data_IF_756292464247
#
_entry.id   IF_756292464247
#
_cell.length_a   1.000
_cell.length_b   1.000
_cell.length_c   1.000
_cell.angle_alpha   90.00
_cell.angle_beta   90.00
_cell.angle_gamma   90.00
#
_symmetry.space_group_name_H-M   'P 1'
#
loop_
_entity.id
_entity.type
_entity.pdbx_description
1 polymer ?
#
# COMPACT_ATOMS: atom_id res chain seq x y z
N UNK A 1 33.63 22.19 4.25
CA UNK A 1 32.87 22.39 5.53
C UNK A 1 31.16 21.56 4.93
N UNK A 2 30.65 20.84 5.72
CA UNK A 2 29.49 20.17 5.05
C UNK A 2 28.33 21.44 5.61
N UNK A 3 27.52 22.29 5.14
CA UNK A 3 26.51 23.10 5.35
C UNK A 3 25.44 22.26 6.06
N UNK A 4 25.03 23.11 7.36
CA UNK A 4 24.07 22.75 8.10
C UNK A 4 23.02 21.92 7.68
N UNK A 5 22.60 22.59 6.58
CA UNK A 5 21.32 22.23 5.98
C UNK A 5 21.65 21.06 5.07
N UNK A 6 22.61 20.78 4.77
CA UNK A 6 23.28 19.71 3.95
C UNK A 6 23.16 18.13 4.52
N UNK A 7 23.51 18.38 6.30
CA UNK A 7 23.74 17.63 7.36
C UNK A 7 22.31 17.16 7.53
N UNK A 8 21.48 18.39 7.80
CA UNK A 8 19.88 18.03 8.46
C UNK A 8 19.30 17.00 7.61
N UNK A 9 19.77 17.50 6.00
CA UNK A 9 18.82 16.82 4.67
C UNK A 9 19.11 15.61 4.89
N UNK A 10 20.57 15.20 4.55
CA UNK A 10 21.26 14.03 4.80
C UNK A 10 20.72 12.97 6.05
N UNK A 11 20.31 13.60 7.28
CA UNK A 11 19.89 12.87 8.34
C UNK A 11 18.45 13.05 8.16
N UNK A 12 17.67 13.79 7.63
CA UNK A 12 16.35 13.70 7.39
C UNK A 12 15.82 12.41 6.33
N UNK A 13 16.59 12.04 5.28
CA UNK A 13 16.25 10.96 4.66
C UNK A 13 17.00 9.79 4.87
N UNK A 14 18.15 9.89 6.37
CA UNK A 14 18.46 8.09 6.72
C UNK A 14 16.74 8.17 7.73
N UNK A 15 16.36 8.96 8.32
CA UNK A 15 14.99 8.76 8.66
C UNK A 15 14.33 8.16 7.87
N UNK A 16 13.60 8.47 6.17
CA UNK A 16 13.08 8.03 5.73
C UNK A 16 13.69 6.43 5.15
N UNK A 17 14.91 6.16 5.39
CA UNK A 17 15.17 4.76 4.97
C UNK A 17 14.90 4.07 6.48
N UNK A 18 15.22 4.49 7.58
CA UNK A 18 14.97 3.40 8.95
C UNK A 18 13.49 3.24 8.63
N UNK A 19 12.22 4.20 8.57
CA UNK A 19 11.04 3.85 8.13
C UNK A 19 10.80 2.70 7.31
N UNK A 20 11.74 2.78 5.88
CA UNK A 20 11.19 1.42 5.01
C UNK A 20 11.94 0.55 5.63
N UNK A 21 12.75 0.58 6.01
CA UNK A 21 13.71 -0.66 6.00
C UNK A 21 12.87 -1.52 7.47
N UNK A 22 12.28 -0.41 8.42
CA UNK A 22 11.73 -0.84 9.57
C UNK A 22 10.26 -2.32 8.94
N UNK A 23 9.74 -1.52 8.03
CA UNK A 23 8.47 -1.82 7.32
C UNK A 23 8.82 -3.24 6.42
N UNK A 24 9.63 -3.12 5.78
CA UNK A 24 10.15 -4.10 5.13
C UNK A 24 10.89 -5.29 6.22
N UNK A 25 11.10 -4.90 7.24
CA UNK A 25 11.39 -5.97 8.11
C UNK A 25 10.35 -6.80 8.85
N UNK A 26 9.31 -6.03 8.66
CA UNK A 26 8.00 -5.98 9.38
C UNK A 26 6.81 -7.28 8.46
N UNK A 27 7.13 -6.89 7.40
CA UNK A 27 5.97 -6.55 6.17
C UNK A 27 6.83 -8.12 5.15
N UNK A 28 8.14 -8.01 4.67
CA UNK A 28 8.64 -9.03 4.11
C UNK A 28 8.53 -8.71 2.61
N UNK A 29 8.30 -7.94 2.34
CA UNK A 29 7.55 -7.59 0.94
C UNK A 29 8.60 -6.80 0.22
N UNK A 30 9.30 -7.67 -0.77
CA UNK A 30 10.60 -7.78 -1.84
C UNK A 30 10.32 -6.07 -2.14
N UNK A 31 9.45 -4.94 -2.29
CA UNK A 31 9.49 -4.03 -2.66
C UNK A 31 10.40 -2.74 -1.71
N UNK A 32 9.83 -3.04 -0.56
CA UNK A 32 10.48 -2.29 0.42
C UNK A 32 12.16 -1.92 0.77
N UNK A 33 12.60 -2.92 0.41
CA UNK A 33 14.33 -3.03 0.62
C UNK A 33 14.88 -2.27 0.00
N UNK A 34 14.39 -2.45 -1.95
CA UNK A 34 15.13 -1.35 -2.93
C UNK A 34 14.32 0.30 -2.84
N UNK A 35 13.46 0.39 -2.11
CA UNK A 35 13.11 1.71 -1.72
C UNK A 35 13.97 2.27 -0.50
N UNK A 36 14.53 1.51 0.62
CA UNK A 36 15.03 1.91 1.56
C UNK A 36 16.40 1.87 1.44
N UNK A 37 16.85 1.75 0.52
CA UNK A 37 18.46 1.68 -0.23
C UNK A 37 18.55 2.92 -0.90
N UNK A 38 17.66 3.16 -1.41
CA UNK A 38 17.31 4.02 -2.47
C UNK A 38 17.35 5.48 -1.45
N UNK A 39 16.59 5.47 -0.27
CA UNK A 39 16.99 6.71 0.84
C UNK A 39 18.17 6.68 1.75
N UNK A 40 18.87 5.42 1.90
CA UNK A 40 20.20 5.49 2.51
C UNK A 40 21.30 5.96 1.63
N UNK A 41 20.85 5.81 0.01
CA UNK A 41 21.74 6.63 -0.86
C UNK A 41 21.52 7.83 -1.15
N UNK A 42 20.13 8.44 -1.27
CA UNK A 42 20.22 9.44 -1.20
C UNK A 42 20.66 10.79 -0.27
N UNK A 43 20.36 9.63 1.44
CA UNK A 43 21.01 10.51 2.50
C UNK A 43 22.55 10.65 2.33
N UNK A 44 23.28 9.67 1.64
CA UNK A 44 24.76 9.89 1.22
C UNK A 44 25.14 11.00 0.43
N UNK A 45 24.18 11.07 -0.62
CA UNK A 45 24.20 12.19 -1.57
C UNK A 45 24.46 13.78 -0.73
N UNK A 46 24.06 13.93 -0.13
CA UNK A 46 23.73 15.03 0.51
C UNK A 46 24.47 15.27 1.63
N UNK A 47 25.13 14.21 2.39
CA UNK A 47 26.55 14.44 3.48
C UNK A 47 27.56 13.97 2.85
N UNK A 48 28.10 13.48 1.97
CA UNK A 48 29.70 13.54 1.45
C UNK A 48 29.69 14.80 0.06
N UNK A 49 30.92 14.52 -0.06
CA UNK A 49 31.64 15.23 -0.76
C UNK A 49 30.66 15.33 -3.08
N UNK A 50 31.32 15.84 -3.61
CA UNK A 50 30.83 15.93 -4.40
C UNK A 50 30.63 14.95 -5.88
N UNK A 51 32.12 13.91 -5.63
CA UNK A 51 31.96 12.83 -6.61
C UNK A 51 31.33 11.72 -6.69
N UNK A 52 30.90 11.47 -4.77
CA UNK A 52 30.21 10.37 -3.76
C UNK A 52 29.33 10.84 -4.34
N UNK A 53 28.84 11.65 -4.30
CA UNK A 53 27.24 12.74 -4.24
C UNK A 53 26.77 12.68 -5.42
N UNK A 54 27.55 12.57 -6.79
CA UNK A 54 27.92 12.16 -8.39
C UNK A 54 27.24 10.46 -8.24
N UNK A 55 27.95 9.82 -7.78
CA UNK A 55 27.73 8.11 -8.18
C UNK A 55 26.39 7.71 -6.94
N UNK A 56 26.41 8.57 -6.02
CA UNK A 56 24.98 7.90 -5.40
C UNK A 56 24.00 8.23 -6.20
N UNK A 57 23.51 9.30 -6.93
CA UNK A 57 22.44 9.58 -7.66
C UNK A 57 22.15 7.99 -8.81
N UNK A 58 23.28 7.70 -9.15
CA UNK A 58 23.25 6.68 -10.18
C UNK A 58 22.48 5.33 -9.53
N UNK A 59 23.28 5.14 -8.40
CA UNK A 59 23.17 3.76 -7.25
C UNK A 59 21.37 4.10 -6.85
N UNK A 60 21.06 5.45 -6.47
CA UNK A 60 19.54 5.47 -6.11
C UNK A 60 18.43 5.98 -7.24
N UNK A 61 18.77 6.06 -8.80
CA UNK A 61 18.04 5.80 -9.65
C UNK A 61 17.81 3.71 -10.17
N UNK A 62 18.85 3.16 -9.73
CA UNK A 62 19.32 1.86 -9.79
C UNK A 62 18.34 1.05 -8.79
N UNK A 63 18.21 1.45 -7.55
CA UNK A 63 17.30 1.49 -6.46
C UNK A 63 15.77 1.45 -6.40
N UNK A 64 15.56 3.00 -7.08
CA UNK A 64 14.10 3.32 -7.56
C UNK A 64 13.94 2.34 -8.53
N UNK A 65 14.30 2.30 -9.47
CA UNK A 65 13.98 1.02 -10.96
C UNK A 65 13.45 -0.19 -10.27
N UNK A 66 14.52 -0.53 -9.36
CA UNK A 66 14.11 -1.86 -8.80
C UNK A 66 13.01 -2.15 -7.90
N UNK A 67 12.82 -1.25 -6.67
CA UNK A 67 11.75 -0.66 -6.09
C UNK A 67 10.04 -0.77 -6.79
N UNK A 68 10.36 -0.01 -8.04
CA UNK A 68 9.14 0.71 -9.01
C UNK A 68 8.75 -0.73 -9.24
N UNK A 69 9.62 -1.49 -9.90
CA UNK A 69 9.03 -2.74 -10.42
C UNK A 69 9.07 -3.66 -9.64
N UNK A 70 9.33 -4.11 -8.52
CA UNK A 70 9.08 -5.05 -7.77
C UNK A 70 7.83 -4.56 -6.98
N UNK A 71 7.60 -3.45 -6.53
CA UNK A 71 5.81 -2.73 -6.16
C UNK A 71 4.98 -2.85 -7.09
N UNK A 72 5.10 -3.11 -8.42
CA UNK A 72 4.26 -3.61 -9.34
C UNK A 72 4.05 -4.97 -9.81
N UNK A 73 5.27 -6.03 -9.55
CA UNK A 73 4.51 -6.89 -9.20
C UNK A 73 3.45 -7.11 -8.28
N UNK A 74 4.09 -7.06 -6.87
CA UNK A 74 3.94 -6.79 -5.52
C UNK A 74 2.16 -6.90 -6.00
N UNK A 75 1.89 -5.86 -6.67
CA UNK A 75 0.81 -5.27 -6.79
C UNK A 75 -0.20 -6.05 -7.67
N UNK A 76 0.51 -7.09 -8.28
CA UNK A 76 -0.17 -7.99 -9.18
C UNK A 76 -0.19 -6.82 -11.03
N UNK A 77 0.26 -5.64 -11.40
CA UNK A 77 0.00 -4.66 -11.85
C UNK A 77 0.80 -5.14 -13.80
N UNK A 78 1.90 -6.04 -13.01
CA UNK A 78 2.87 -6.44 -14.23
C UNK A 78 3.18 -7.82 -13.85
N UNK A 79 3.55 -8.76 -14.80
CA UNK A 79 4.09 -10.31 -14.67
C UNK A 79 5.48 -9.73 -14.36
N UNK A 80 5.55 -11.14 -13.48
CA UNK A 80 7.48 -10.86 -12.69
C UNK A 80 8.63 -11.40 -14.27
N UNK A 81 8.98 -10.59 -14.31
CA UNK A 81 9.98 -11.06 -15.73
C UNK A 81 11.48 -10.36 -14.62
N UNK A 82 12.14 -11.31 -14.13
CA UNK A 82 13.53 -11.11 -13.36
C UNK A 82 14.67 -9.98 -14.11
N UNK A 83 14.54 -10.15 -15.53
CA UNK A 83 15.28 -9.43 -16.88
C UNK A 83 15.07 -8.01 -16.87
N UNK A 84 14.12 -7.48 -16.03
CA UNK A 84 13.49 -6.26 -15.84
C UNK A 84 14.12 -5.96 -15.08
N UNK A 85 13.79 -6.20 -13.52
CA UNK A 85 14.72 -5.75 -12.68
C UNK A 85 15.86 -5.76 -12.73
N UNK A 86 16.39 -6.47 -13.18
CA UNK A 86 18.26 -6.61 -13.47
C UNK A 86 18.49 -5.48 -14.16
N UNK A 87 17.74 -4.72 -15.00
CA UNK A 87 18.29 -3.15 -15.97
C UNK A 87 18.17 -2.42 -14.54
N UNK A 88 17.57 -2.40 -13.65
CA UNK A 88 18.25 -1.45 -12.41
C UNK A 88 19.73 -1.54 -12.24
N UNK A 89 20.69 -2.15 -12.64
CA UNK A 89 22.02 -2.40 -12.39
C UNK A 89 22.69 -1.27 -13.77
N UNK A 90 22.39 -0.82 -14.55
CA UNK A 90 22.67 -0.42 -15.62
C UNK A 90 23.02 0.99 -15.19
N UNK A 91 22.62 1.93 -14.39
CA UNK A 91 22.86 3.36 -13.90
C UNK A 91 24.09 3.19 -13.35
N UNK A 92 24.80 2.23 -12.55
CA UNK A 92 25.72 1.49 -11.61
C UNK A 92 26.94 1.98 -13.09
N UNK A 93 26.95 1.10 -13.93
CA UNK A 93 28.38 0.69 -14.94
C UNK A 93 28.19 1.94 -15.36
N UNK A 94 27.31 2.62 -15.78
CA UNK A 94 27.21 3.66 -16.95
C UNK A 94 28.37 5.02 -15.95
N UNK A 95 28.14 5.33 -14.65
CA UNK A 95 28.69 6.06 -14.08
C UNK A 95 30.15 5.77 -14.38
N UNK A 96 30.83 4.45 -13.98
CA UNK A 96 32.08 4.54 -14.53
C UNK A 96 32.49 4.69 -16.06
N UNK A 97 31.33 4.83 -16.90
CA UNK A 97 31.96 5.42 -18.34
C UNK A 97 32.30 6.47 -18.33
N UNK A 98 31.87 7.49 -17.32
CA UNK A 98 31.00 8.65 -17.61
C UNK A 98 32.03 9.82 -17.04
N UNK A 99 32.14 9.50 -15.91
CA UNK A 99 32.61 10.15 -14.38
C UNK A 99 34.29 10.95 -14.66
N UNK A 100 34.55 10.44 -15.68
CA UNK A 100 36.03 11.10 -16.13
C UNK A 100 36.10 12.16 -17.36
N UNK A 101 34.56 12.12 -17.73
CA UNK A 101 34.33 12.74 -19.05
C UNK A 101 34.26 14.28 -18.67
N UNK A 102 32.98 14.44 -17.97
CA UNK A 102 32.30 15.80 -17.69
C UNK A 102 30.97 15.95 -16.67
N UNK A 103 31.20 16.74 -15.99
CA UNK A 103 30.48 16.74 -14.75
C UNK A 103 29.34 16.74 -15.22
N UNK A 104 28.74 17.86 -16.04
CA UNK A 104 27.38 18.25 -16.70
C UNK A 104 26.89 17.08 -17.56
N UNK A 105 27.62 15.68 -17.75
CA UNK A 105 27.52 14.71 -18.80
C UNK A 105 26.80 13.69 -17.66
N UNK A 106 27.53 13.53 -16.71
CA UNK A 106 27.34 12.81 -15.21
C UNK A 106 26.24 13.23 -14.80
N UNK A 107 25.66 14.64 -14.60
CA UNK A 107 24.14 14.96 -13.96
C UNK A 107 23.28 14.85 -14.85
N UNK A 108 23.20 15.13 -15.89
CA UNK A 108 22.61 15.06 -17.17
C UNK A 108 21.86 13.48 -17.21
N UNK A 109 23.07 12.16 -17.09
CA UNK A 109 22.83 10.84 -16.95
C UNK A 109 21.98 10.35 -15.80
N UNK A 110 22.64 10.82 -14.58
CA UNK A 110 21.94 10.61 -13.22
C UNK A 110 20.65 11.07 -13.39
N UNK A 111 20.26 11.96 -14.05
CA UNK A 111 18.51 12.20 -14.62
C UNK A 111 17.56 11.85 -14.94
N UNK A 112 18.46 11.54 -16.38
CA UNK A 112 17.69 10.47 -17.36
C UNK A 112 17.49 9.22 -16.53
N UNK A 113 18.42 8.58 -15.73
CA UNK A 113 18.21 7.32 -15.37
C UNK A 113 17.28 6.95 -14.06
N UNK A 114 17.07 8.02 -13.54
CA UNK A 114 16.18 8.63 -12.47
C UNK A 114 14.48 8.55 -13.36
N UNK A 115 14.79 9.43 -14.59
CA UNK A 115 13.23 10.03 -15.01
C UNK A 115 13.31 8.25 -15.80
N UNK A 116 13.43 7.43 -16.38
CA UNK A 116 13.29 6.64 -16.87
C UNK A 116 13.29 4.55 -15.65
N UNK A 117 13.86 5.27 -14.36
CA UNK A 117 13.85 4.44 -13.22
C UNK A 117 11.87 4.46 -13.06
N UNK A 118 11.51 5.98 -13.22
CA UNK A 118 9.68 6.24 -13.31
C UNK A 118 8.28 5.69 -14.53
N UNK A 119 9.41 5.33 -15.44
CA UNK A 119 8.33 5.11 -16.50
C UNK A 119 7.53 3.84 -15.98
N UNK A 120 7.47 2.83 -15.26
CA UNK A 120 7.22 1.52 -15.00
C UNK A 120 5.88 1.83 -14.67
N UNK A 121 6.12 3.05 -13.21
CA UNK A 121 4.87 3.17 -12.47
C UNK A 121 3.98 4.06 -13.41
N UNK A 122 4.56 5.28 -14.24
CA UNK A 122 3.94 5.63 -15.29
C UNK A 122 3.02 5.26 -16.25
N UNK A 123 3.58 4.40 -16.88
CA UNK A 123 2.88 3.30 -17.85
C UNK A 123 1.48 2.42 -17.31
N UNK A 124 2.06 1.70 -16.13
CA UNK A 124 1.68 0.88 -15.56
C UNK A 124 0.87 0.78 -14.07
N UNK A 125 1.21 1.68 -13.28
CA UNK A 125 0.72 1.94 -12.21
C UNK A 125 -0.95 2.70 -12.54
N UNK A 126 -1.38 2.94 -11.01
CA UNK A 126 -2.76 3.26 -11.09
C UNK A 126 -2.59 4.53 -11.07
N UNK A 127 -3.56 5.92 -10.41
CA UNK A 127 -3.79 7.20 -10.22
C UNK A 127 -2.30 7.67 -9.52
N UNK A 128 -2.27 6.86 -8.19
CA UNK A 128 -1.32 7.24 -7.33
C UNK A 128 0.14 7.03 -7.85
N UNK A 129 -0.02 5.71 -7.87
CA UNK A 129 1.57 5.33 -8.28
C UNK A 129 2.10 6.25 -9.32
N UNK A 130 1.12 6.50 -10.38
CA UNK A 130 1.57 7.55 -11.89
C UNK A 130 1.65 9.12 -10.58
N UNK A 131 1.46 9.76 -9.99
CA UNK A 131 1.80 11.01 -9.29
C UNK A 131 3.07 10.65 -8.75
N UNK A 132 3.39 9.60 -7.81
CA UNK A 132 4.75 8.91 -7.37
C UNK A 132 5.81 9.01 -8.78
N UNK A 133 5.69 8.56 -9.92
CA UNK A 133 5.85 8.57 -11.32
C UNK A 133 6.36 9.59 -11.12
N UNK A 134 5.40 10.47 -11.59
CA UNK A 134 5.72 11.72 -11.87
C UNK A 134 6.23 13.04 -11.18
N UNK A 135 6.42 12.11 -9.82
CA UNK A 135 7.42 13.43 -9.03
C UNK A 135 8.56 12.98 -9.57
N UNK A 136 9.34 11.44 -9.48
CA UNK A 136 10.08 10.89 -9.64
C UNK A 136 10.91 11.61 -10.63
N UNK A 137 9.95 11.80 -12.13
CA UNK A 137 10.46 12.08 -13.00
C UNK A 137 10.72 13.23 -13.24
N UNK A 138 10.10 14.28 -12.04
CA UNK A 138 10.36 15.50 -12.19
C UNK A 138 11.92 16.00 -10.87
N UNK A 139 11.61 15.13 -10.25
CA UNK A 139 12.87 15.04 -9.60
C UNK A 139 14.48 14.71 -10.50
N UNK A 140 14.44 13.78 -11.82
CA UNK A 140 15.16 13.62 -12.18
C UNK A 140 15.18 14.37 -13.02
N UNK A 141 14.54 15.42 -13.94
CA UNK A 141 14.63 16.37 -14.48
C UNK A 141 15.07 17.71 -14.04
N UNK A 142 14.88 17.84 -12.65
CA UNK A 142 15.64 18.65 -11.59
C UNK A 142 17.36 18.30 -11.57
N UNK A 143 17.68 17.11 -11.31
CA UNK A 143 18.73 16.50 -11.48
C UNK A 143 19.67 16.78 -12.48
N UNK A 144 18.98 16.38 -13.72
CA UNK A 144 19.77 16.87 -15.28
C UNK A 144 19.70 18.26 -15.53
N UNK A 145 19.05 19.22 -15.52
CA UNK A 145 19.12 20.53 -15.85
C UNK A 145 19.84 21.02 -14.49
N UNK A 146 19.92 21.22 -12.90
CA UNK A 146 20.31 22.09 -12.25
C UNK A 146 21.12 22.39 -11.31
N UNK A 147 22.15 21.20 -12.16
CA UNK A 147 23.83 21.17 -10.75
C UNK A 147 24.78 22.40 -10.73
N UNK A 148 24.33 23.37 -11.08
CA UNK A 148 24.74 24.83 -11.14
C UNK A 148 24.70 26.36 -10.32
N UNK A 149 23.31 25.87 -9.60
CA UNK A 149 22.84 26.55 -8.40
C UNK A 149 22.68 26.14 -7.26
N UNK A 150 23.03 27.05 -6.40
CA UNK A 150 23.25 26.72 -5.06
C UNK A 150 21.57 26.44 -3.96
N UNK A 151 20.83 27.35 -4.43
CA UNK A 151 19.24 27.72 -4.05
C UNK A 151 18.40 26.51 -4.88
N UNK A 152 19.54 25.65 -5.66
CA UNK A 152 18.31 24.38 -6.19
C UNK A 152 18.44 22.84 -5.75
N UNK A 153 19.44 23.15 -4.71
CA UNK A 153 19.17 21.88 -3.29
C UNK A 153 18.12 22.03 -2.76
N UNK A 154 17.64 23.71 -2.55
CA UNK A 154 16.24 22.90 -1.75
C UNK A 154 14.92 22.60 -2.58
N UNK A 155 15.10 22.72 -3.80
CA UNK A 155 13.97 22.39 -4.79
C UNK A 155 14.10 20.91 -4.87
N UNK A 156 15.32 20.21 -5.11
CA UNK A 156 15.79 18.67 -4.98
C UNK A 156 14.74 18.65 -4.02
N UNK A 157 15.52 18.75 -2.47
CA UNK A 157 15.13 18.04 -1.40
C UNK A 157 13.79 18.50 -1.01
N UNK A 158 12.55 19.09 -1.44
CA UNK A 158 11.24 19.28 -1.70
C UNK A 158 10.61 18.57 -2.28
N UNK A 159 10.80 18.08 -3.84
CA UNK A 159 10.56 17.10 -4.26
C UNK A 159 10.87 15.95 -3.68
N UNK A 160 12.17 15.55 -3.06
CA UNK A 160 12.66 14.16 -2.61
C UNK A 160 11.69 14.14 -1.45
N UNK A 161 11.35 14.94 0.06
CA UNK A 161 10.29 15.16 0.62
C UNK A 161 9.03 14.62 0.00
N UNK A 162 8.53 15.33 -1.36
CA UNK A 162 7.26 14.73 -1.85
C UNK A 162 7.27 13.70 -1.98
N UNK A 163 8.03 13.18 -2.66
CA UNK A 163 8.03 11.61 -3.10
C UNK A 163 8.09 10.78 -1.90
N UNK A 164 9.25 11.33 -1.09
CA UNK A 164 8.98 10.46 0.60
C UNK A 164 7.84 10.07 0.93
N UNK A 165 7.16 11.28 1.46
CA UNK A 165 5.32 11.58 1.98
C UNK A 165 4.49 10.73 0.93
N UNK A 166 4.81 10.48 -0.58
CA UNK A 166 3.35 9.77 -0.90
C UNK A 166 4.08 8.65 -0.91
N UNK A 167 5.38 8.08 -1.13
CA UNK A 167 5.75 6.63 -0.91
C UNK A 167 5.21 5.95 0.22
N UNK A 168 5.30 6.59 1.89
CA UNK A 168 5.58 6.20 2.48
C UNK A 168 3.46 6.00 2.43
N UNK A 169 2.68 7.31 2.48
CA UNK A 169 1.59 7.11 2.43
C UNK A 169 0.53 5.86 1.54
N UNK A 170 1.22 5.53 -0.14
CA UNK A 170 0.15 5.11 -0.57
C UNK A 170 0.60 3.68 -0.67
N UNK A 171 2.49 3.50 -0.43
CA UNK A 171 2.91 2.03 -0.80
C UNK A 171 2.21 1.24 0.40
N UNK A 172 2.33 1.66 1.85
CA UNK A 172 2.32 1.26 2.92
C UNK A 172 1.00 0.60 2.88
N UNK A 173 0.23 2.04 2.71
CA UNK A 173 -1.39 1.44 2.61
C UNK A 173 -1.65 0.37 1.85
N UNK A 174 -1.14 0.41 0.68
CA UNK A 174 -1.62 -0.49 -0.42
C UNK A 174 -1.28 -1.63 0.05
N UNK A 175 0.17 -1.85 -0.27
CA UNK A 175 0.60 -3.06 0.41
C UNK A 175 -0.21 -3.79 1.87
N UNK A 176 -0.15 -3.01 2.31
CA UNK A 176 -1.18 -3.70 3.75
C UNK A 176 -2.34 -3.91 3.83
N UNK A 177 -3.15 -3.11 2.86
CA UNK A 177 -4.53 -3.43 2.23
C UNK A 177 -4.16 -4.41 1.25
N UNK A 178 -3.35 -4.72 0.31
CA UNK A 178 -3.30 -5.70 -0.29
C UNK A 178 -2.62 -7.11 0.56
N UNK A 179 -2.38 -7.10 1.70
CA UNK A 179 -2.35 -8.21 2.38
C UNK A 179 -3.58 -8.72 3.02
N UNK A 180 -4.57 -7.69 2.89
CA UNK A 180 -6.07 -8.11 2.96
C UNK A 180 -6.86 -9.05 1.81
N UNK A 181 -6.36 -9.06 0.66
CA UNK A 181 -7.11 -9.03 -0.83
C UNK A 181 -6.77 -10.14 -0.70
N UNK A 182 -8.08 -11.07 -0.50
CA UNK A 182 -7.83 -12.67 -1.06
C UNK A 182 -8.70 -12.35 -2.46
N UNK A 183 -8.23 -12.82 -3.17
CA UNK A 183 -9.62 -13.42 -4.84
C UNK A 183 -11.11 -13.50 -4.15
N UNK A 184 -11.37 -13.20 -4.39
CA UNK A 184 -13.15 -13.30 -5.04
C UNK A 184 -13.52 -14.71 -5.21
N UNK A 185 -13.76 -15.71 -4.46
CA UNK A 185 -14.16 -17.16 -4.98
C UNK A 185 -15.25 -17.25 -5.96
N UNK A 186 -14.74 -17.80 -6.79
CA UNK A 186 -15.70 -18.78 -7.90
C UNK A 186 -17.42 -18.58 -8.10
N UNK A 187 -17.34 -18.77 -6.30
CA UNK A 187 -18.99 -18.65 -6.39
C UNK A 187 -19.50 -17.23 -6.78
N UNK A 188 -18.79 -16.37 -6.58
CA UNK A 188 -19.03 -14.99 -6.53
C UNK A 188 -19.38 -14.56 -8.32
N UNK A 189 -18.85 -15.27 -8.76
CA UNK A 189 -19.49 -15.04 -10.54
C UNK A 189 -20.89 -15.40 -10.91
N UNK A 190 -21.45 -15.93 -9.80
CA UNK A 190 -22.99 -15.94 -10.16
C UNK A 190 -24.07 -14.22 -9.79
N UNK A 191 -24.46 -14.00 -10.49
CA UNK A 191 -25.18 -13.15 -10.36
C UNK A 191 -25.91 -12.79 -9.37
N UNK A 192 -25.45 -12.36 -7.99
CA UNK A 192 -25.95 -11.44 -6.90
C UNK A 192 -25.78 -10.55 -7.14
N UNK A 193 -26.62 -9.57 -6.13
CA UNK A 193 -26.52 -8.44 -6.38
C UNK A 193 -25.61 -8.22 -5.16
N UNK A 194 -24.86 -6.85 -5.25
CA UNK A 194 -23.88 -6.17 -3.95
C UNK A 194 -24.52 -5.95 -2.77
N UNK A 195 -23.93 -6.39 -1.84
CA UNK A 195 -24.92 -6.13 -0.72
C UNK A 195 -24.72 -7.26 0.62
N UNK A 196 -25.59 -6.63 1.52
CA UNK A 196 -25.86 -7.68 2.16
C UNK A 196 -26.55 -9.13 2.15
N UNK A 197 -25.75 -10.19 2.50
CA UNK A 197 -26.03 -11.26 2.25
C UNK A 197 -25.73 -11.98 3.43
N UNK A 198 -27.27 -12.81 4.44
CA UNK A 198 -27.35 -13.35 5.42
C UNK A 198 -27.59 -14.93 5.36
N UNK A 199 -26.60 -15.39 6.03
CA UNK A 199 -26.69 -17.27 5.81
C UNK A 199 -26.52 -17.92 7.54
N UNK A 200 -27.10 -18.60 7.62
CA UNK A 200 -26.60 -20.11 8.57
C UNK A 200 -25.45 -20.52 9.03
N UNK A 201 -24.63 -20.28 7.75
CA UNK A 201 -23.28 -21.10 7.58
C UNK A 201 -22.45 -20.37 6.05
N UNK A 202 -21.34 -19.74 6.36
CA UNK A 202 -20.43 -19.68 5.22
C UNK A 202 -19.78 -20.32 4.68
N UNK A 203 -19.64 -20.79 3.71
CA UNK A 203 -19.05 -21.82 3.19
C UNK A 203 -17.71 -21.63 3.30
N UNK A 204 -16.83 -22.36 3.68
CA UNK A 204 -15.13 -22.30 4.03
C UNK A 204 -14.39 -21.53 2.54
N UNK A 205 -14.86 -21.75 1.58
CA UNK A 205 -14.19 -21.26 0.37
C UNK A 205 -14.23 -19.80 0.19
N UNK A 206 -15.61 -19.03 0.80
CA UNK A 206 -15.93 -17.91 0.92
C UNK A 206 -15.00 -17.21 2.04
N UNK A 207 -15.06 -17.81 3.16
CA UNK A 207 -14.19 -17.37 4.49
C UNK A 207 -12.45 -17.65 4.28
N UNK A 208 -12.11 -18.61 3.62
CA UNK A 208 -10.69 -18.09 2.75
C UNK A 208 -10.24 -17.18 2.22
N UNK A 209 -11.21 -16.72 1.50
CA UNK A 209 -11.78 -15.70 0.13
C UNK A 209 -11.52 -14.41 0.99
N UNK A 210 -12.16 -14.14 2.13
CA UNK A 210 -12.78 -12.70 2.24
C UNK A 210 -12.07 -12.19 4.05
N UNK A 211 -12.15 -10.73 3.61
CA UNK A 211 -12.31 -10.33 4.99
C UNK A 211 -13.00 -10.14 6.03
N UNK A 212 -12.62 -11.80 6.93
CA UNK A 212 -13.25 -12.12 7.88
C UNK A 212 -13.05 -11.16 9.82
N UNK A 213 -13.90 -10.91 10.18
CA UNK A 213 -14.59 -10.81 11.49
C UNK A 213 -14.74 -12.09 11.81
N UNK A 214 -13.88 -12.52 13.09
CA UNK A 214 -14.85 -13.87 13.81
C UNK A 214 -14.43 -13.73 15.08
N UNK A 215 -15.39 -14.38 15.99
CA UNK A 215 -15.30 -14.66 17.20
C UNK A 215 -13.73 -16.19 17.24
N UNK A 216 -13.83 -16.92 16.54
CA UNK A 216 -12.83 -17.79 16.17
C UNK A 216 -11.22 -16.92 15.71
N UNK A 217 -10.30 -17.53 16.75
CA UNK A 217 -9.24 -17.04 16.25
C UNK A 217 -8.40 -17.80 14.70
N UNK A 218 -8.16 -17.25 13.65
CA UNK A 218 -7.58 -18.07 12.82
C UNK A 218 -6.14 -16.92 12.56
N UNK A 219 -4.48 -17.44 12.40
CA UNK A 219 -3.39 -16.90 11.79
C UNK A 219 -3.60 -16.48 10.64
N UNK A 220 -4.25 -16.46 10.02
CA UNK A 220 -3.87 -15.42 8.59
C UNK A 220 -4.62 -14.19 7.81
N UNK A 221 -3.64 -13.85 6.96
CA UNK A 221 -4.18 -12.46 6.23
C UNK A 221 -5.75 -12.13 6.21
N UNK A 222 -6.21 -10.80 6.71
CA UNK A 222 -7.19 -11.21 6.41
C UNK A 222 -8.54 -11.39 7.43
N UNK A 223 -7.74 -12.17 8.49
CA UNK A 223 -8.62 -12.44 9.41
C UNK A 223 -8.45 -11.45 10.72
N UNK A 224 -9.84 -11.00 11.34
CA UNK A 224 -9.68 -10.30 12.88
C UNK A 224 -10.44 -10.92 13.84
N UNK A 225 -9.77 -10.75 14.99
CA UNK A 225 -10.56 -11.89 16.08
C UNK A 225 -10.86 -11.21 16.83
N UNK A 226 -12.56 -10.99 16.82
CA UNK A 226 -13.27 -10.24 17.67
C UNK A 226 -13.30 -10.73 19.30
N UNK A 227 -12.11 -9.92 19.94
CA UNK A 227 -12.19 -10.49 21.38
C UNK A 227 -11.60 -9.22 21.84
N UNK A 228 -12.55 -9.72 23.50
CA UNK A 228 -12.01 -8.48 24.58
C UNK A 228 -10.00 -8.78 25.13
N UNK A 229 -9.39 -9.71 24.50
CA UNK A 229 -8.36 -10.02 24.78
C UNK A 229 -7.10 -8.89 23.58
N UNK A 230 -6.37 -7.97 24.25
CA UNK A 230 -5.82 -7.86 23.51
C UNK A 230 -4.35 -8.07 22.65
N UNK A 231 -4.64 -8.97 21.45
CA UNK A 231 -3.77 -9.71 20.71
C UNK A 231 -3.36 -8.56 19.11
N UNK A 232 -2.39 -9.06 18.15
CA UNK A 232 -1.95 -8.25 17.09
C UNK A 232 -3.43 -8.95 16.56
N UNK A 233 -3.21 -7.98 14.90
CA UNK A 233 -4.96 -8.41 14.58
C UNK A 233 -6.70 -8.47 15.43
N UNK A 234 -6.27 -8.10 16.72
CA UNK A 234 -7.79 -8.42 17.24
C UNK A 234 -8.25 -7.13 17.12
N UNK A 235 -10.04 -6.94 17.40
CA UNK A 235 -10.64 -6.11 17.63
C UNK A 235 -11.29 -5.93 18.76
N UNK A 236 -12.22 -5.33 19.70
CA UNK A 236 -12.91 -5.26 20.98
C UNK A 236 -14.07 -4.89 20.20
N UNK A 237 -15.34 -6.35 20.99
CA UNK A 237 -16.36 -6.65 20.22
C UNK A 237 -17.33 -5.28 20.31
N UNK A 238 -16.94 -4.32 21.01
CA UNK A 238 -17.83 -3.24 21.27
C UNK A 238 -17.32 -1.97 19.90
N UNK A 239 -16.68 -2.59 19.33
CA UNK A 239 -15.81 -1.19 18.63
C UNK A 239 -16.33 -1.75 17.31
N UNK A 240 -17.04 -1.47 17.21
CA UNK A 240 -18.01 -1.81 16.10
C UNK A 240 -17.51 -0.87 14.37
N UNK A 241 -17.19 0.70 14.97
CA UNK A 241 -16.74 1.72 14.34
C UNK A 241 -15.32 1.31 13.85
N UNK A 242 -14.59 0.48 14.09
CA UNK A 242 -13.15 -0.20 13.59
C UNK A 242 -13.30 -0.68 12.58
N UNK A 243 -14.68 -2.15 12.84
CA UNK A 243 -14.95 -2.96 12.06
C UNK A 243 -15.49 -2.04 10.65
N UNK A 244 -16.37 -1.19 10.85
CA UNK A 244 -16.72 -0.06 9.78
C UNK A 244 -15.35 0.37 8.84
N UNK A 245 -14.14 1.11 9.41
CA UNK A 245 -13.74 2.03 9.04
C UNK A 245 -12.19 0.77 8.31
N UNK A 246 -12.49 -0.37 8.91
CA UNK A 246 -11.23 -1.27 8.11
C UNK A 246 -12.13 -1.83 6.67
N UNK A 247 -13.31 -2.31 6.90
CA UNK A 247 -13.84 -2.71 5.97
C UNK A 247 -14.43 -1.33 4.81
N UNK A 248 -14.71 -0.68 4.97
CA UNK A 248 -15.11 0.59 3.94
C UNK A 248 -13.49 0.95 3.05
N UNK A 249 -12.55 1.08 4.07
CA UNK A 249 -10.65 0.84 3.66
C UNK A 249 -10.56 -0.11 2.66
N UNK A 250 -10.65 -1.54 2.76
CA UNK A 250 -10.59 -2.60 2.23
C UNK A 250 -11.58 -2.56 1.04
N UNK A 251 -12.96 -1.85 0.87
CA UNK A 251 -13.89 -1.42 0.15
C UNK A 251 -13.40 -1.10 -1.51
N UNK A 252 -13.19 0.25 -0.67
CA UNK A 252 -12.61 1.45 -1.37
C UNK A 252 -11.14 1.25 -2.58
N UNK A 253 -10.42 -0.14 -1.82
CA UNK A 253 -8.98 -0.63 -2.60
C UNK A 253 -8.92 -1.68 -3.41
N UNK A 254 -10.31 -2.23 -3.04
CA UNK A 254 -10.69 -3.10 -3.98
C UNK A 254 -11.49 -2.87 -5.17
N UNK A 255 -12.36 -1.97 -5.11
CA UNK A 255 -12.84 -1.05 -5.80
C UNK A 255 -11.80 -0.46 -6.73
N UNK A 256 -10.41 -0.14 -6.15
CA UNK A 256 -9.41 0.97 -7.14
C UNK A 256 -8.42 -0.17 -7.74
N UNK A 257 -8.66 -1.17 -7.37
CA UNK A 257 -7.79 -2.34 -7.55
C UNK A 257 -8.56 -3.08 -9.04
N UNK A 258 -9.99 -2.51 -9.18
CA UNK A 258 -10.67 -3.54 -10.15
C UNK A 258 -11.63 -4.49 -9.68
N UNK A 259 -11.37 -4.87 -8.51
CA UNK A 259 -11.82 -6.25 -7.86
C UNK A 259 -13.21 -6.26 -7.02
N UNK A 260 -13.55 -7.16 -6.84
CA UNK A 260 -15.05 -7.39 -5.99
C UNK A 260 -14.30 -7.63 -4.42
N UNK A 261 -14.99 -6.60 -3.81
CA UNK A 261 -13.99 -6.67 -2.25
C UNK A 261 -15.50 -7.95 -1.86
N UNK A 262 -14.68 -8.55 -0.81
CA UNK A 262 -15.79 -10.06 -0.31
C UNK A 262 -15.08 -9.47 1.01
N UNK A 263 -16.59 -9.35 2.09
CA UNK A 263 -16.26 -9.15 3.88
C UNK A 263 -17.50 -10.28 4.21
N UNK A 264 -16.66 -11.11 5.47
CA UNK A 264 -17.42 -11.97 6.15
C UNK A 264 -17.83 -11.22 7.62
N UNK A 265 -18.78 -11.35 8.30
CA UNK A 265 -19.18 -11.03 9.54
C UNK A 265 -19.68 -12.32 9.96
N UNK A 266 -18.30 -13.09 11.00
CA UNK A 266 -18.55 -14.74 11.48
C UNK A 266 -19.58 -14.35 12.63
N UNK A 267 -19.70 -14.89 13.36
CA UNK A 267 -21.13 -14.85 14.62
C UNK A 267 -21.51 -13.44 14.94
N UNK A 268 -22.70 -13.35 14.41
CA UNK A 268 -23.38 -12.18 14.67
C UNK A 268 -23.97 -12.05 15.50
N UNK A 269 -24.31 -12.69 16.45
CA UNK A 269 -24.67 -13.10 17.51
C UNK A 269 -23.68 -12.44 19.08
N UNK A 270 -22.36 -12.62 18.61
CA UNK A 270 -21.42 -12.48 19.64
C UNK A 270 -21.76 -10.60 20.18
N UNK A 271 -21.57 -9.73 18.51
CA UNK A 271 -21.56 -8.69 19.08
C UNK A 271 -22.75 -7.98 18.97
N UNK A 272 -23.89 -8.79 18.80
CA UNK A 272 -25.68 -8.44 19.14
C UNK A 272 -25.35 -8.60 20.88
N UNK A 273 -24.61 -9.34 21.35
CA UNK A 273 -24.79 -9.55 22.79
C UNK A 273 -23.85 -8.48 23.62
N UNK A 274 -23.02 -8.30 22.72
CA UNK A 274 -22.12 -7.08 22.91
C UNK A 274 -22.14 -5.87 23.24
N UNK A 275 -23.43 -5.67 22.11
CA UNK A 275 -23.44 -4.01 21.62
C UNK A 275 -24.86 -4.00 21.60
N UNK A 276 -25.92 -4.92 21.99
CA UNK A 276 -27.40 -4.46 21.77
C UNK A 276 -27.70 -4.99 20.23
N UNK A 277 -28.93 -5.24 20.09
CA UNK A 277 -29.28 -5.87 18.53
C UNK A 277 -29.51 -4.44 17.72
N UNK A 278 -30.05 -3.15 17.71
CA UNK A 278 -30.24 -1.51 17.50
C UNK A 278 -28.71 -1.36 17.06
N UNK A 279 -27.86 -1.42 17.92
CA UNK A 279 -26.59 -1.09 17.76
C UNK A 279 -25.54 -1.85 16.63
N UNK A 280 -26.21 -3.10 16.69
CA UNK A 280 -25.21 -3.84 15.22
C UNK A 280 -26.03 -3.52 13.86
N UNK A 281 -27.62 -3.45 14.08
CA UNK A 281 -28.63 -3.17 12.99
C UNK A 281 -27.81 -1.86 12.20
N UNK A 282 -27.64 -0.47 12.49
CA UNK A 282 -27.29 0.25 12.14
C UNK A 282 -26.16 0.35 11.95
N UNK A 283 -25.05 -0.53 12.38
CA UNK A 283 -23.62 -0.83 11.93
C UNK A 283 -23.82 -1.63 10.85
N UNK A 284 -24.66 -2.56 10.70
CA UNK A 284 -24.68 -3.57 9.04
C UNK A 284 -25.22 -2.65 8.57
N UNK A 285 -26.21 -1.60 8.46
CA UNK A 285 -27.16 -0.72 7.25
C UNK A 285 -25.62 0.40 6.94
N UNK A 286 -25.00 0.67 7.83
CA UNK A 286 -23.98 1.73 7.24
C UNK A 286 -22.72 0.76 6.79
N UNK A 287 -22.47 -0.49 7.07
CA UNK A 287 -21.63 -0.99 5.83
C UNK A 287 -22.28 -1.69 4.77
N UNK A 288 -23.74 -1.85 4.77
CA UNK A 288 -24.22 -1.86 3.30
C UNK A 288 -24.47 -0.74 2.28
N UNK A 289 -24.79 0.54 2.77
CA UNK A 289 -24.60 1.42 1.60
C UNK A 289 -23.25 1.90 1.36
N UNK A 290 -22.21 1.56 1.96
CA UNK A 290 -21.09 1.92 1.24
C UNK A 290 -20.59 0.45 0.74
N UNK A 291 -21.27 -0.58 1.14
CA UNK A 291 -20.79 -2.06 0.04
C UNK A 291 -21.70 -1.81 -1.38
N UNK A 292 -22.97 -0.84 -1.50
CA UNK A 292 -23.57 -0.21 -2.70
C UNK A 292 -22.69 0.33 -3.75
N UNK A 293 -22.53 1.55 -2.80
CA UNK A 293 -21.23 1.97 -3.56
C UNK A 293 -20.41 1.47 -4.19
N UNK A 294 -19.56 0.26 -3.62
CA UNK A 294 -18.38 -0.24 -4.02
C UNK A 294 -18.65 -1.78 -4.62
N UNK A 295 -19.86 -2.26 -4.86
CA UNK A 295 -20.13 -3.00 -5.57
C UNK A 295 -19.31 -4.78 -4.63
N UNK A 296 -19.34 -4.18 -2.99
CA UNK A 296 -19.31 -5.37 -2.50
C UNK A 296 -20.02 -6.29 -1.62
N UNK A 297 -19.55 -7.35 -1.73
CA UNK A 297 -20.22 -8.61 -1.05
C UNK A 297 -19.93 -8.85 0.49
N UNK A 298 -20.59 -8.34 1.26
CA UNK A 298 -20.62 -8.65 2.85
C UNK A 298 -21.46 -10.04 3.66
N UNK A 299 -21.22 -11.04 3.45
CA UNK A 299 -21.67 -12.49 4.18
C UNK A 299 -22.08 -12.01 5.84
N UNK A 300 -23.23 -12.60 6.16
CA UNK A 300 -23.51 -11.78 7.64
C UNK A 300 -23.72 -13.50 8.40
N UNK A 301 -22.88 -14.36 8.91
CA UNK A 301 -23.46 -15.47 9.52
C UNK A 301 -23.94 -14.87 10.45
N UNK A 302 -25.31 -15.62 10.48
CA UNK A 302 -26.44 -16.00 12.06
C UNK A 302 -26.98 -16.45 11.94
N UNK A 303 -27.30 -17.38 13.15
CA UNK A 303 -28.05 -18.77 13.52
C UNK A 303 -29.61 -17.87 13.62
N UNK A 304 -30.58 -18.43 12.37
CA UNK A 304 -31.90 -17.91 12.68
C UNK A 304 -32.88 -18.11 13.96
N UNK A 305 -32.35 -19.06 15.24
CA UNK A 305 -33.17 -19.59 15.91
C UNK A 305 -32.40 -18.52 17.36
N UNK A 306 -30.98 -18.04 17.09
CA UNK A 306 -30.75 -17.30 17.83
C UNK A 306 -31.34 -15.65 17.91
N UNK A 307 -31.99 -15.48 17.14
CA UNK A 307 -32.70 -14.26 17.26
C UNK A 307 -34.31 -14.07 17.32
N UNK A 308 -35.17 -13.32 17.93
CA UNK A 308 -35.97 -13.19 17.67
C UNK A 308 -37.06 -13.28 16.30
N UNK A 309 -38.38 -12.70 15.93
CA UNK A 309 -38.81 -13.01 14.97
C UNK A 309 -38.84 -12.01 14.05
N UNK A 310 -38.85 -10.56 15.05
CA UNK A 310 -39.03 -9.35 14.71
C UNK A 310 -37.74 -9.43 14.16
N UNK A 311 -36.37 -9.18 15.01
CA UNK A 311 -35.01 -8.94 14.91
C UNK A 311 -34.07 -10.01 13.70
N UNK A 312 -34.87 -10.77 13.38
CA UNK A 312 -34.49 -11.86 12.33
C UNK A 312 -35.33 -10.83 11.25
N UNK A 313 -36.84 -10.40 11.05
CA UNK A 313 -37.81 -9.84 10.15
C UNK A 313 -36.62 -8.50 9.78
N UNK A 314 -35.79 -7.51 10.79
CA UNK A 314 -35.23 -6.59 10.34
C UNK A 314 -34.23 -6.89 9.49
N UNK A 315 -33.42 -8.00 10.14
CA UNK A 315 -32.03 -8.13 9.58
C UNK A 315 -32.53 -8.66 7.99
N UNK A 316 -33.08 -9.56 7.17
CA UNK A 316 -34.15 -9.96 6.15
C UNK A 316 -34.24 -8.76 5.18
N UNK A 317 -34.55 -7.33 6.11
CA UNK A 317 -34.94 -5.89 5.00
C UNK A 317 -33.60 -5.55 4.55
N UNK A 318 -32.47 -6.17 4.98
CA UNK A 318 -30.78 -5.49 5.15
C UNK A 318 -30.44 -5.90 3.98
N UNK A 319 -31.22 -7.47 3.26
CA UNK A 319 -30.63 -7.95 2.10
C UNK A 319 -31.25 -7.59 1.02
N UNK A 320 -30.37 -7.32 0.22
CA UNK A 320 -31.03 -7.13 -1.85
C UNK A 320 -31.29 -8.32 -2.19
#
# INVERSE_FOLDING_TARGET
MISYVRLFLGIAFLSVYALFFYKWHKTRKTSFLPYSLSWLVLSIHYLLDENISMFALFIFSSFMWMGNVELLFELNLMTKHREIGMLGVVPMFIYFLFFSKSRLVVYLLAGIFIIVSSLPLLIKGTKFLRYLGALQAVFGIATAVFPFYSNVLYIHALIAFGIAYISIMEIIDIITLENLLVEAPALLSIEMEPGIIILSNVPDEVLENALVFSREKRDRPGWFWITKVNSSNSIYPTDLAKIVDISVRYMNEMKRLGKKPVIVIDNLEYLILENGFESVLKFLTTLRDHALLTSAFIFVEVDPDALSKKEMGLLKRLTG
#
